data_IF_442160133446
#
_entry.id   IF_442160133446
#
_cell.length_a   1.000
_cell.length_b   1.000
_cell.length_c   1.000
_cell.angle_alpha   90.00
_cell.angle_beta   90.00
_cell.angle_gamma   90.00
#
_symmetry.space_group_name_H-M   'P 1'
#
loop_
_entity.id
_entity.type
_entity.pdbx_description
1 polymer ?
#
# COMPACT_ATOMS: atom_id res chain seq x y z
N UNK A 1 15.73 -4.66 -2.02
CA UNK A 1 15.42 -3.11 -1.48
C UNK A 1 15.43 -2.39 -3.05
N UNK A 2 14.03 -1.79 -3.37
CA UNK A 2 13.94 -1.27 -4.77
C UNK A 2 14.53 0.05 -4.73
N UNK A 3 15.74 0.29 -5.58
CA UNK A 3 16.85 1.50 -5.77
C UNK A 3 16.01 2.74 -6.52
N UNK A 4 15.24 2.43 -7.57
CA UNK A 4 14.53 3.52 -8.29
C UNK A 4 12.99 3.84 -7.64
N UNK A 5 13.06 5.46 -7.51
CA UNK A 5 11.54 5.84 -6.96
C UNK A 5 11.76 6.68 -8.15
N UNK A 6 10.54 7.45 -8.89
CA UNK A 6 10.16 7.97 -9.68
C UNK A 6 8.98 8.96 -9.00
N UNK A 7 9.17 10.09 -9.01
CA UNK A 7 8.35 11.29 -8.65
C UNK A 7 6.95 11.03 -9.63
N UNK A 8 7.28 10.71 -10.67
CA UNK A 8 6.24 11.29 -11.91
C UNK A 8 4.91 10.58 -12.19
N UNK A 9 4.77 9.43 -11.16
CA UNK A 9 3.69 8.63 -11.38
C UNK A 9 2.32 9.30 -11.55
N UNK A 10 1.67 8.75 -12.59
CA UNK A 10 -0.13 9.16 -12.35
C UNK A 10 -0.32 7.65 -11.20
N UNK A 11 -0.75 8.64 -10.31
CA UNK A 11 -1.47 7.41 -9.07
C UNK A 11 -3.07 7.45 -9.39
N UNK A 12 -3.76 6.03 -9.60
CA UNK A 12 -5.21 6.86 -9.56
C UNK A 12 -5.58 5.51 -8.01
N UNK A 13 -6.06 6.32 -7.18
CA UNK A 13 -6.84 5.74 -5.96
C UNK A 13 -8.77 5.57 -5.99
N UNK A 14 -8.63 4.29 -5.70
CA UNK A 14 -9.88 3.80 -5.64
C UNK A 14 -10.13 3.09 -3.90
N UNK A 15 -10.95 4.75 -3.23
CA UNK A 15 -11.23 4.19 -1.84
C UNK A 15 -12.27 3.67 -2.04
N UNK A 16 -12.31 2.08 -1.29
CA UNK A 16 -13.51 1.79 -1.15
C UNK A 16 -14.14 1.95 -0.25
N UNK A 17 -15.07 2.88 -0.70
CA UNK A 17 -15.66 3.43 0.63
C UNK A 17 -17.22 3.01 1.35
N UNK A 18 -17.68 1.44 1.13
CA UNK A 18 -19.36 0.67 1.17
C UNK A 18 -18.88 -0.35 1.17
N UNK A 19 -18.93 -1.30 2.74
CA UNK A 19 -18.82 -2.05 3.28
C UNK A 19 -20.61 -2.59 3.11
N UNK A 20 -21.26 -2.22 3.04
CA UNK A 20 -22.69 -2.41 2.72
C UNK A 20 -23.19 -2.50 1.32
N UNK A 21 -23.96 -3.45 0.93
CA UNK A 21 -25.34 -4.01 0.40
C UNK A 21 -25.84 -2.99 -0.13
N UNK A 22 -26.84 -1.81 0.11
CA UNK A 22 -28.27 -1.16 0.07
C UNK A 22 -28.43 -1.12 -1.46
N UNK A 23 -29.49 -0.77 -1.54
CA UNK A 23 -30.24 -0.06 -3.24
C UNK A 23 -29.82 1.00 -3.36
N UNK A 24 -29.40 2.16 -2.37
CA UNK A 24 -28.76 3.20 -2.99
C UNK A 24 -26.89 3.13 -3.21
N UNK A 25 -26.34 2.46 -2.54
CA UNK A 25 -25.00 1.98 -3.08
C UNK A 25 -24.93 0.83 -4.83
N UNK A 26 -25.93 0.40 -5.12
CA UNK A 26 -26.31 -0.40 -6.18
C UNK A 26 -27.06 0.61 -7.58
N UNK A 27 -27.68 1.94 -7.19
CA UNK A 27 -28.02 2.93 -7.85
C UNK A 27 -26.80 4.19 -8.49
N UNK A 28 -26.11 4.53 -7.47
CA UNK A 28 -24.70 5.13 -7.48
C UNK A 28 -23.88 4.48 -8.65
N UNK A 29 -23.83 3.26 -8.38
CA UNK A 29 -22.66 2.17 -8.99
C UNK A 29 -23.31 2.18 -10.87
N UNK A 30 -24.66 2.43 -11.20
CA UNK A 30 -25.48 2.42 -12.54
C UNK A 30 -25.54 3.69 -13.19
N UNK A 31 -25.07 5.20 -12.41
CA UNK A 31 -25.24 6.27 -12.84
C UNK A 31 -23.81 7.29 -12.96
N UNK A 32 -22.62 6.47 -13.29
CA UNK A 32 -21.67 6.99 -14.09
C UNK A 32 -20.75 8.13 -13.42
N UNK A 33 -20.35 8.25 -12.26
CA UNK A 33 -19.36 9.20 -11.54
C UNK A 33 -18.19 8.46 -10.45
N UNK A 34 -19.17 7.42 -10.52
CA UNK A 34 -18.39 6.61 -9.21
C UNK A 34 -18.45 5.18 -9.55
N UNK A 35 -17.41 4.59 -9.97
CA UNK A 35 -17.74 3.09 -10.58
C UNK A 35 -16.81 2.79 -11.45
N UNK A 36 -15.92 3.13 -12.46
CA UNK A 36 -15.06 3.25 -12.78
C UNK A 36 -13.94 2.12 -12.08
N UNK A 37 -14.32 0.90 -12.54
CA UNK A 37 -12.99 0.35 -12.22
C UNK A 37 -11.90 0.37 -12.95
N UNK A 38 -10.28 0.55 -11.78
CA UNK A 38 -9.41 0.72 -12.42
C UNK A 38 -9.03 0.66 -13.57
N UNK A 39 -9.47 -0.90 -14.05
CA UNK A 39 -9.41 -1.09 -15.55
C UNK A 39 -9.80 -0.31 -16.54
N UNK A 40 -11.10 0.18 -16.47
CA UNK A 40 -11.77 1.12 -17.62
C UNK A 40 -11.17 2.89 -17.28
N UNK A 41 -10.95 3.18 -16.22
CA UNK A 41 -10.02 4.27 -16.20
C UNK A 41 -8.76 3.99 -16.61
N UNK A 42 -7.93 2.54 -16.82
CA UNK A 42 -6.66 2.61 -17.57
C UNK A 42 -6.54 2.27 -18.80
N UNK A 43 -7.71 1.86 -19.29
CA UNK A 43 -8.17 1.60 -20.82
C UNK A 43 -8.69 2.61 -21.17
N UNK A 44 -9.40 3.77 -20.95
CA UNK A 44 -9.45 4.99 -21.17
C UNK A 44 -8.25 5.91 -21.74
N UNK A 45 -7.10 6.05 -20.56
CA UNK A 45 -5.89 6.16 -20.78
C UNK A 45 -4.98 6.14 -21.67
N UNK A 46 -5.12 4.64 -21.98
CA UNK A 46 -4.35 3.68 -22.87
C UNK A 46 -4.63 4.34 -24.13
N UNK A 47 -6.00 4.98 -24.72
CA UNK A 47 -6.58 5.32 -25.89
C UNK A 47 -5.76 6.48 -26.06
N UNK A 48 -5.28 7.30 -25.45
CA UNK A 48 -4.56 8.79 -25.63
C UNK A 48 -2.92 8.47 -25.56
N UNK A 49 -2.80 7.07 -24.37
CA UNK A 49 -1.18 6.78 -24.57
C UNK A 49 -1.05 5.26 -24.32
N UNK A 50 -0.64 5.06 -25.95
CA UNK A 50 -0.62 3.81 -26.09
C UNK A 50 0.31 2.51 -25.32
N UNK A 51 1.26 3.27 -24.84
CA UNK A 51 2.61 2.64 -24.38
C UNK A 51 2.74 2.88 -22.97
N UNK A 52 1.46 2.93 -22.08
CA UNK A 52 1.49 3.18 -21.08
C UNK A 52 0.96 2.19 -19.89
N UNK A 53 1.75 1.79 -19.22
CA UNK A 53 1.96 0.21 -18.25
C UNK A 53 1.27 0.87 -17.28
N UNK A 54 0.10 -0.38 -16.39
CA UNK A 54 -0.47 -0.03 -15.10
C UNK A 54 -0.14 -0.95 -14.43
N UNK A 55 0.29 -0.93 -13.22
CA UNK A 55 0.05 -1.94 -11.98
C UNK A 55 -0.58 -1.57 -10.95
N UNK A 56 -1.85 -2.47 -10.97
CA UNK A 56 -2.73 -2.58 -9.75
C UNK A 56 -2.61 -3.28 -8.53
N UNK A 57 -2.41 -2.90 -7.22
CA UNK A 57 -2.02 -3.95 -6.05
C UNK A 57 -3.51 -3.43 -5.16
N UNK A 58 -4.13 -4.69 -4.88
CA UNK A 58 -5.47 -4.60 -4.49
C UNK A 58 -5.38 -5.47 -3.06
N UNK A 59 -6.85 -4.91 -2.61
CA UNK A 59 -6.77 -6.01 -1.40
C UNK A 59 -7.34 -6.96 -1.79
N UNK A 60 -7.40 -8.00 -0.72
CA UNK A 60 -8.45 -9.45 -1.21
C UNK A 60 -9.17 -9.47 0.04
N UNK A 61 -10.31 -8.82 -0.56
CA UNK A 61 -11.35 -9.17 0.15
C UNK A 61 -11.93 -10.31 0.43
N UNK A 62 -11.59 -11.11 0.56
CA UNK A 62 -12.06 -12.56 0.72
C UNK A 62 -12.30 -13.60 -0.36
N UNK A 63 -12.28 -12.65 -1.34
CA UNK A 63 -12.75 -13.45 -2.83
C UNK A 63 -11.60 -14.16 -3.47
N UNK A 64 -10.63 -14.46 -3.04
CA UNK A 64 -9.68 -15.77 -3.21
C UNK A 64 -9.13 -14.83 -4.43
N UNK A 65 -9.02 -13.61 -5.11
CA UNK A 65 -8.43 -13.10 -6.06
C UNK A 65 -7.73 -13.51 -6.42
N UNK A 66 -7.17 -14.31 -7.63
CA UNK A 66 -6.10 -14.42 -8.67
C UNK A 66 -5.71 -13.07 -9.45
N UNK A 67 -3.87 -12.74 -9.18
CA UNK A 67 -3.30 -11.94 -10.15
C UNK A 67 -3.90 -12.31 -11.65
N UNK A 68 -3.86 -11.15 -11.86
CA UNK A 68 -4.38 -11.14 -13.69
C UNK A 68 -3.25 -10.43 -14.50
N UNK A 69 -2.78 -10.57 -15.99
CA UNK A 69 -2.29 -9.67 -16.49
C UNK A 69 -3.58 -9.15 -18.39
N UNK A 70 -4.04 -8.20 -18.00
CA UNK A 70 -4.90 -7.86 -19.22
C UNK A 70 -4.06 -6.72 -19.72
N UNK A 71 -3.20 -7.15 -20.91
CA UNK A 71 -2.56 -6.52 -22.10
C UNK A 71 -1.78 -5.45 -21.37
N UNK A 72 -1.42 -4.53 -20.88
CA UNK A 72 -0.49 -3.55 -20.33
C UNK A 72 -1.24 -3.37 -19.04
N UNK A 73 -2.33 -3.75 -18.43
CA UNK A 73 -2.62 -3.33 -16.63
C UNK A 73 -2.03 -4.75 -16.55
N UNK A 74 -1.16 -5.20 -15.34
CA UNK A 74 -0.92 -5.91 -14.19
C UNK A 74 -1.96 -5.54 -13.07
N UNK A 75 -2.50 -7.08 -12.08
CA UNK A 75 -3.39 -6.92 -11.22
C UNK A 75 -2.87 -8.21 -10.87
N UNK A 76 -2.21 -7.20 -9.45
CA UNK A 76 -1.98 -8.21 -8.34
C UNK A 76 -2.94 -7.90 -6.33
N UNK A 77 -2.70 -9.19 -6.13
CA UNK A 77 -3.49 -8.68 -4.99
C UNK A 77 -2.90 -9.33 -3.29
N UNK A 78 -2.65 -8.80 -2.80
CA UNK A 78 -2.73 -8.99 -1.29
C UNK A 78 -2.95 -10.66 -1.01
N UNK A 79 -2.17 -11.25 -0.45
CA UNK A 79 -2.47 -12.60 0.16
C UNK A 79 -3.31 -12.67 1.48
N UNK A 80 -2.95 -11.65 2.67
CA UNK A 80 -3.21 -11.54 3.67
C UNK A 80 -3.81 -10.37 3.82
N UNK A 81 -4.96 -10.55 2.83
CA UNK A 81 -6.25 -9.65 2.84
C UNK A 81 -5.61 -8.10 2.32
N UNK A 82 -4.48 -7.04 3.47
CA UNK A 82 -4.58 -5.71 3.19
C UNK A 82 -2.84 -5.87 3.49
N UNK A 83 -2.45 -4.78 3.31
CA UNK A 83 -1.07 -4.16 3.31
C UNK A 83 -1.04 -4.55 4.82
N UNK A 84 -1.82 -3.38 6.02
CA UNK A 84 -1.62 -3.87 6.88
C UNK A 84 -1.44 -4.73 7.79
N UNK A 85 -1.81 -6.10 7.01
CA UNK A 85 -1.55 -7.36 7.90
C UNK A 85 -0.27 -7.75 7.70
N UNK A 86 0.74 -7.26 6.85
CA UNK A 86 1.88 -7.54 7.03
C UNK A 86 2.83 -6.80 7.83
N UNK A 87 2.51 -5.87 8.61
CA UNK A 87 3.52 -5.03 9.06
C UNK A 87 2.52 -4.86 10.48
N UNK A 88 1.70 -4.66 10.76
CA UNK A 88 0.77 -4.31 11.78
C UNK A 88 0.57 -5.65 13.07
N UNK A 89 1.49 -5.27 14.01
CA UNK A 89 1.90 -6.54 15.03
C UNK A 89 1.36 -5.71 16.66
N UNK A 90 1.22 -6.24 17.59
CA UNK A 90 0.74 -6.01 18.80
C UNK A 90 1.75 -4.98 18.98
N UNK A 91 3.52 -5.53 19.10
CA UNK A 91 4.34 -4.83 19.61
C UNK A 91 4.71 -3.51 18.80
N UNK A 92 4.27 -3.55 17.59
CA UNK A 92 4.16 -2.17 16.92
C UNK A 92 3.17 -1.40 17.49
N UNK A 93 1.99 -1.77 17.47
CA UNK A 93 1.22 -0.74 18.01
C UNK A 93 1.46 -0.45 19.90
N UNK A 94 2.26 -1.08 20.49
CA UNK A 94 2.49 -0.90 21.62
C UNK A 94 3.33 0.11 21.54
N UNK A 95 4.81 -0.14 21.02
CA UNK A 95 5.55 0.73 20.79
C UNK A 95 5.19 2.21 20.27
N UNK A 96 4.13 2.08 19.31
CA UNK A 96 4.15 3.61 18.87
C UNK A 96 3.24 4.18 19.46
N UNK A 97 1.95 3.40 20.49
CA UNK A 97 1.35 4.14 21.61
C UNK A 97 2.39 4.68 22.81
N UNK A 98 3.26 3.77 23.31
CA UNK A 98 4.47 4.25 23.70
C UNK A 98 5.13 5.38 23.60
N UNK A 99 5.49 5.61 22.15
CA UNK A 99 6.02 7.09 21.52
C UNK A 99 5.77 8.16 21.85
N UNK A 100 4.29 8.09 21.99
CA UNK A 100 2.68 9.12 21.99
C UNK A 100 3.13 9.69 22.92
N UNK A 101 2.93 8.59 24.29
CA UNK A 101 2.77 9.33 26.05
C UNK A 101 3.90 8.95 26.19
N UNK A 102 4.71 10.30 26.39
CA UNK A 102 6.02 10.36 27.09
C UNK A 102 5.73 9.75 28.82
N UNK A 103 6.52 8.75 29.76
CA UNK A 103 6.58 8.68 30.64
C UNK A 103 7.07 9.82 31.23
N UNK A 104 6.94 10.80 31.90
CA UNK A 104 6.75 12.03 32.70
C UNK A 104 6.16 11.55 33.92
N UNK A 105 7.29 10.78 34.69
CA UNK A 105 6.93 9.69 35.70
C UNK A 105 6.46 9.75 36.72
N UNK A 106 5.02 10.33 36.94
CA UNK A 106 3.85 10.23 37.97
C UNK A 106 2.47 9.40 37.21
N UNK A 107 2.62 8.92 35.91
CA UNK A 107 1.73 8.53 35.13
C UNK A 107 1.80 7.71 34.32
N UNK A 108 3.37 6.87 34.32
CA UNK A 108 3.80 6.19 33.30
C UNK A 108 3.32 4.79 33.68
N UNK A 109 3.68 4.29 34.73
CA UNK A 109 2.87 2.93 34.83
C UNK A 109 1.48 2.99 35.17
N UNK A 110 0.58 4.10 34.86
CA UNK A 110 -0.97 4.00 34.76
C UNK A 110 -1.43 4.05 33.17
N UNK A 111 -0.63 5.18 32.13
CA UNK A 111 -0.07 5.19 31.13
C UNK A 111 0.03 4.01 30.46
N UNK A 112 1.01 2.96 30.63
CA UNK A 112 1.75 1.64 30.47
C UNK A 112 0.70 0.44 30.59
N UNK A 113 -0.30 0.49 31.78
CA UNK A 113 -1.29 -0.86 32.14
C UNK A 113 -2.20 -0.36 31.13
N UNK A 114 -2.45 1.00 30.50
CA UNK A 114 -4.03 1.60 29.85
C UNK A 114 -3.22 1.20 28.70
N UNK A 115 -2.66 1.01 28.05
CA UNK A 115 -2.14 0.42 26.62
C UNK A 115 -2.00 -1.26 27.11
N UNK A 116 -1.26 -2.21 27.47
CA UNK A 116 -1.13 -3.33 27.44
C UNK A 116 -2.81 -3.56 27.61
N UNK A 117 -3.36 -2.71 28.54
CA UNK A 117 -5.22 -3.67 28.91
C UNK A 117 -6.15 -3.45 27.67
N UNK A 118 -5.76 -1.91 26.85
CA UNK A 118 -6.07 -2.22 25.39
C UNK A 118 -5.87 -2.94 24.38
N UNK A 119 -4.69 -3.20 24.38
CA UNK A 119 -4.27 -4.22 23.26
C UNK A 119 -4.81 -5.41 23.77
N UNK A 120 -4.95 -6.08 25.03
CA UNK A 120 -5.13 -7.25 25.57
C UNK A 120 -6.63 -7.70 25.06
N UNK A 121 -7.56 -6.36 25.63
CA UNK A 121 -8.98 -6.44 25.20
C UNK A 121 -9.42 -6.25 23.60
N UNK A 122 -8.32 -5.42 23.14
CA UNK A 122 -8.76 -5.73 21.11
C UNK A 122 -8.43 -7.18 20.86
N UNK A 123 -7.27 -7.25 21.13
CA UNK A 123 -6.80 -8.27 20.70
C UNK A 123 -7.78 -9.75 20.99
N UNK A 124 -7.95 -10.37 22.54
CA UNK A 124 -9.01 -10.66 22.70
C UNK A 124 -10.06 -10.99 21.92
N UNK A 125 -11.03 -9.76 22.21
CA UNK A 125 -12.29 -9.74 21.39
C UNK A 125 -12.52 -10.20 19.71
N UNK A 126 -11.40 -9.20 18.82
CA UNK A 126 -11.15 -9.23 17.49
C UNK A 126 -10.03 -10.15 17.02
N UNK A 127 -9.67 -10.94 17.79
CA UNK A 127 -8.42 -12.04 17.44
C UNK A 127 -8.58 -13.32 17.76
N UNK A 128 -8.79 -13.11 19.19
CA UNK A 128 -9.25 -14.54 19.32
C UNK A 128 -10.91 -15.02 19.81
N UNK A 129 -11.89 -14.38 19.46
CA UNK A 129 -13.30 -14.37 19.29
C UNK A 129 -13.85 -14.08 20.82
N UNK A 130 -13.27 -13.30 21.39
CA UNK A 130 -13.62 -13.26 22.99
C UNK A 130 -12.71 -14.41 24.00
N UNK A 131 -12.39 -15.55 23.34
CA UNK A 131 -11.46 -16.58 24.10
C UNK A 131 -10.25 -16.09 24.57
N UNK A 132 -10.37 -15.53 25.82
CA UNK A 132 -9.60 -15.57 26.83
C UNK A 132 -8.76 -16.52 27.07
N UNK A 133 -9.08 -17.75 27.00
CA UNK A 133 -7.98 -18.94 27.30
C UNK A 133 -7.04 -19.09 26.47
N UNK A 134 -7.77 -19.04 24.96
CA UNK A 134 -6.49 -18.98 23.87
C UNK A 134 -5.48 -18.03 23.52
N UNK A 135 -5.82 -16.17 24.01
CA UNK A 135 -5.10 -15.27 24.39
C UNK A 135 -3.87 -15.59 25.30
N UNK A 136 -4.72 -16.10 26.28
CA UNK A 136 -3.63 -16.63 27.78
C UNK A 136 -2.42 -17.81 27.58
N UNK A 137 -3.04 -18.75 26.38
CA UNK A 137 -2.60 -19.68 25.88
C UNK A 137 -0.93 -19.20 25.18
N UNK A 138 -1.77 -18.81 24.23
CA UNK A 138 -0.82 -17.79 23.10
C UNK A 138 -0.16 -16.37 23.90
N UNK A 139 -0.37 -15.71 24.73
CA UNK A 139 0.63 -14.53 25.54
C UNK A 139 1.92 -15.46 25.93
N UNK A 140 1.19 -16.45 26.68
CA UNK A 140 2.41 -17.46 27.08
C UNK A 140 3.62 -18.02 26.10
N UNK A 141 3.35 -18.23 25.04
CA UNK A 141 3.68 -19.27 23.99
C UNK A 141 4.96 -18.34 23.96
N UNK A 142 6.05 -19.33 23.30
CA UNK A 142 7.26 -18.86 22.63
C UNK A 142 6.89 -18.03 21.86
N UNK A 143 8.17 -16.83 21.47
CA UNK A 143 7.99 -16.10 20.47
C UNK A 143 7.63 -16.32 18.87
N UNK A 144 8.09 -17.68 18.46
CA UNK A 144 8.17 -17.86 17.08
C UNK A 144 6.64 -18.78 16.97
N UNK A 145 6.15 -19.54 18.02
CA UNK A 145 4.67 -19.72 18.44
C UNK A 145 3.30 -18.61 18.26
N UNK A 146 3.92 -17.83 18.67
CA UNK A 146 3.03 -16.23 18.86
C UNK A 146 3.29 -15.77 17.58
N UNK A 147 4.15 -15.65 16.81
CA UNK A 147 4.05 -14.92 15.67
C UNK A 147 3.39 -16.10 14.44
N UNK A 148 3.09 -17.53 14.89
CA UNK A 148 2.77 -18.33 13.54
C UNK A 148 1.22 -18.05 14.46
N UNK A 149 0.61 -18.55 15.45
CA UNK A 149 -0.49 -18.16 15.85
C UNK A 149 -1.02 -16.66 15.27
N UNK A 150 -0.41 -16.01 15.87
CA UNK A 150 -0.24 -14.39 15.27
C UNK A 150 -0.89 -14.44 13.17
N UNK A 151 0.07 -14.67 12.54
CA UNK A 151 -0.17 -14.92 11.82
C UNK A 151 -1.51 -15.39 11.46
N UNK A 152 -1.85 -16.82 11.75
CA UNK A 152 -2.92 -17.64 11.28
C UNK A 152 -4.00 -17.02 11.87
N UNK A 153 -4.20 -16.24 12.89
CA UNK A 153 -5.67 -15.70 13.55
C UNK A 153 -6.53 -14.77 12.96
N UNK A 154 -4.93 -13.96 12.07
CA UNK A 154 -4.94 -12.55 11.17
C UNK A 154 -5.03 -12.34 9.93
N UNK A 155 -4.85 -13.91 8.85
CA UNK A 155 -4.59 -14.23 7.81
C UNK A 155 -5.79 -13.56 7.01
N UNK A 156 -7.06 -13.69 7.70
CA UNK A 156 -8.00 -13.34 6.82
C UNK A 156 -8.61 -12.12 7.71
N UNK A 157 -8.11 -11.30 8.59
CA UNK A 157 -8.91 -10.20 9.48
C UNK A 157 -8.58 -9.36 8.71
N UNK A 158 -8.97 -7.65 8.68
CA UNK A 158 -8.44 -6.66 8.42
C UNK A 158 -8.09 -6.27 9.38
N UNK A 159 -6.65 -5.95 9.59
CA UNK A 159 -5.49 -5.70 10.99
C UNK A 159 -5.88 -3.91 10.74
N UNK A 160 -6.28 -3.24 10.12
CA UNK A 160 -6.77 -1.57 9.93
C UNK A 160 -7.48 -1.75 11.09
N UNK A 161 -8.99 -2.30 11.06
CA UNK A 161 -9.86 -2.82 11.92
C UNK A 161 -9.50 -2.83 13.24
N UNK A 162 -8.34 -3.70 13.41
CA UNK A 162 -8.08 -4.08 15.25
C UNK A 162 -6.73 -2.62 15.46
N UNK A 163 -6.24 -2.12 14.39
CA UNK A 163 -5.23 -1.18 14.63
C UNK A 163 -5.98 -0.02 15.39
N UNK A 164 -7.67 0.12 14.29
CA UNK A 164 -8.02 1.24 14.90
C UNK A 164 -8.94 1.61 16.04
N UNK A 165 -9.44 -0.11 16.41
CA UNK A 165 -10.05 -0.11 17.65
C UNK A 165 -9.26 -0.12 18.51
N UNK A 166 -7.75 -0.27 18.58
CA UNK A 166 -6.71 -0.93 19.68
C UNK A 166 -7.14 1.33 19.98
N UNK A 167 -6.43 2.14 19.01
CA UNK A 167 -6.09 3.30 19.26
C UNK A 167 -7.76 3.97 20.31
N UNK A 168 -8.93 3.65 19.13
CA UNK A 168 -10.39 4.20 20.02
C UNK A 168 -10.10 3.76 21.66
N UNK A 169 -10.22 2.48 21.88
CA UNK A 169 -10.16 2.17 23.08
C UNK A 169 -8.89 2.51 23.81
N UNK A 170 -7.87 2.75 23.41
CA UNK A 170 -6.64 4.09 24.37
C UNK A 170 -7.24 5.36 24.67
N UNK A 171 -7.88 5.88 23.29
CA UNK A 171 -7.88 7.20 23.36
C UNK A 171 -9.56 7.56 24.75
N UNK A 172 -10.31 6.37 24.76
CA UNK A 172 -11.31 6.46 25.38
C UNK A 172 -10.66 6.20 26.71
N UNK A 173 -9.72 5.24 27.08
CA UNK A 173 -9.03 4.80 28.52
C UNK A 173 -7.98 6.67 29.17
N UNK A 174 -7.34 6.95 27.99
CA UNK A 174 -6.66 8.29 27.90
C UNK A 174 -7.24 9.34 28.17
N UNK A 175 -9.06 9.41 28.11
CA UNK A 175 -9.48 10.77 27.59
C UNK A 175 -8.63 11.91 26.70
N UNK A 176 -8.39 11.23 25.49
CA UNK A 176 -7.57 11.81 24.20
C UNK A 176 -8.57 11.75 23.40
N UNK A 177 -7.33 12.23 22.02
CA UNK A 177 -8.22 12.28 20.35
C UNK A 177 -7.25 10.51 20.43
N UNK A 178 -8.13 9.73 19.59
CA UNK A 178 -7.65 8.81 18.80
C UNK A 178 -6.10 8.93 18.07
N UNK A 179 -5.30 8.08 18.36
CA UNK A 179 -3.95 7.95 17.90
C UNK A 179 -3.33 8.29 16.44
N UNK A 180 -4.28 7.27 15.99
CA UNK A 180 -4.43 7.34 14.07
C UNK A 180 -5.53 6.63 13.68
N UNK A 181 -5.49 7.26 12.37
CA UNK A 181 -7.14 6.41 11.66
C UNK A 181 -6.24 5.48 10.60
N UNK A 182 -7.36 4.62 9.90
CA UNK A 182 -6.59 4.10 9.15
C UNK A 182 -5.86 4.70 7.87
N UNK A 183 -6.45 5.87 7.59
CA UNK A 183 -5.38 6.63 6.57
C UNK A 183 -4.08 7.01 7.48
N UNK A 184 -3.58 6.88 8.37
CA UNK A 184 -2.39 7.22 8.89
C UNK A 184 -1.73 6.25 9.62
N UNK A 185 -2.09 5.48 9.22
CA UNK A 185 -1.20 4.11 9.29
C UNK A 185 0.06 3.36 8.88
N UNK A 186 0.24 3.82 7.56
CA UNK A 186 1.96 4.39 7.18
C UNK A 186 2.58 4.97 8.50
N UNK A 187 2.06 6.00 8.88
CA UNK A 187 2.82 6.14 9.85
C UNK A 187 3.88 5.34 11.28
N UNK A 188 3.40 3.61 11.00
CA UNK A 188 3.98 2.80 11.86
C UNK A 188 4.88 2.11 10.74
N UNK A 189 5.22 2.37 9.65
CA UNK A 189 5.88 1.70 8.90
C UNK A 189 7.44 1.81 9.45
N UNK A 190 7.75 3.14 9.47
CA UNK A 190 9.39 3.54 10.01
C UNK A 190 9.51 2.86 11.50
N UNK A 191 8.47 2.36 12.15
CA UNK A 191 8.66 1.71 13.63
C UNK A 191 8.41 -0.07 13.56
N UNK A 192 8.24 -0.13 11.80
CA UNK A 192 7.67 -1.28 11.90
C UNK A 192 9.48 -2.53 11.86
N UNK A 193 9.60 -3.74 12.06
CA UNK A 193 10.88 -4.50 12.01
C UNK A 193 10.95 -4.91 10.73
N UNK A 194 11.99 -4.33 10.13
CA UNK A 194 12.68 -4.98 8.27
C UNK A 194 13.31 -6.02 8.54
N UNK A 195 13.52 -6.30 9.37
CA UNK A 195 13.98 -7.91 9.56
C UNK A 195 12.75 -9.09 9.37
N UNK A 196 12.70 -9.65 8.52
CA UNK A 196 11.95 -10.80 7.94
C UNK A 196 10.40 -10.30 7.70
N UNK A 197 10.18 -9.21 6.67
CA UNK A 197 9.29 -8.59 5.90
C UNK A 197 9.21 -10.18 5.12
N UNK A 198 7.59 -10.26 4.83
CA UNK A 198 7.32 -11.29 4.15
C UNK A 198 7.90 -11.18 2.52
N UNK A 199 8.31 -12.05 2.11
CA UNK A 199 8.78 -12.21 0.69
C UNK A 199 7.73 -11.41 -0.35
N UNK A 200 6.61 -11.27 -0.07
CA UNK A 200 5.21 -11.12 -0.78
C UNK A 200 5.49 -9.58 -0.39
N UNK A 201 6.03 -8.85 0.74
CA UNK A 201 6.20 -7.24 0.16
C UNK A 201 6.86 -7.46 -0.88
N UNK A 202 8.30 -7.74 -0.41
CA UNK A 202 9.24 -7.50 -1.81
C UNK A 202 9.04 -8.22 -3.11
N UNK A 203 8.03 -8.99 -3.38
CA UNK A 203 7.53 -9.19 -4.80
C UNK A 203 6.45 -7.95 -5.17
N UNK A 204 6.33 -7.48 -4.23
CA UNK A 204 5.13 -6.52 -4.73
C UNK A 204 5.79 -4.95 -4.91
N UNK A 205 6.76 -4.66 -4.12
CA UNK A 205 8.00 -3.51 -4.10
C UNK A 205 8.93 -4.02 -5.48
N UNK A 206 8.81 -5.21 -6.08
CA UNK A 206 9.86 -5.20 -6.97
C UNK A 206 8.94 -4.85 -8.35
N UNK A 207 7.65 -5.57 -8.34
CA UNK A 207 6.57 -5.43 -9.47
C UNK A 207 6.73 -3.03 -9.28
N UNK A 208 6.71 -2.52 -8.78
CA UNK A 208 6.84 -1.49 -8.35
C UNK A 208 7.91 -0.83 -9.11
N UNK A 209 9.22 -1.39 -8.69
CA UNK A 209 10.65 -1.22 -9.45
C UNK A 209 10.79 -1.29 -10.89
N UNK A 210 10.54 -2.59 -11.41
CA UNK A 210 9.99 -2.60 -12.65
C UNK A 210 9.33 -1.78 -13.95
N UNK A 211 8.28 -1.13 -13.22
CA UNK A 211 7.39 -0.44 -13.87
C UNK A 211 8.00 1.04 -13.89
N UNK A 212 8.75 1.66 -12.81
CA UNK A 212 9.63 2.86 -12.76
C UNK A 212 11.12 2.67 -13.93
N UNK A 213 11.29 1.29 -13.90
CA UNK A 213 13.07 1.64 -14.78
C UNK A 213 12.49 1.39 -16.18
N UNK A 214 10.99 0.80 -16.56
CA UNK A 214 10.21 0.98 -18.06
C UNK A 214 10.01 2.51 -18.23
N UNK A 215 9.70 3.06 -16.96
CA UNK A 215 9.46 4.32 -17.28
C UNK A 215 10.62 5.22 -17.63
N UNK A 216 11.72 4.89 -17.00
CA UNK A 216 12.88 5.69 -17.24
C UNK A 216 13.22 5.38 -18.58
N UNK A 217 13.75 4.33 -19.12
CA UNK A 217 14.47 3.99 -19.80
C UNK A 217 13.57 4.61 -21.29
N UNK A 218 12.40 5.00 -21.28
CA UNK A 218 11.54 5.46 -22.14
C UNK A 218 11.79 7.02 -22.36
N UNK A 219 12.26 7.65 -21.25
CA UNK A 219 12.45 9.22 -21.55
C UNK A 219 13.47 9.37 -21.73
N UNK A 220 14.37 8.19 -21.34
CA UNK A 220 16.18 8.58 -21.93
C UNK A 220 16.15 8.11 -24.08
N UNK A 221 14.80 7.25 -24.22
CA UNK A 221 14.56 7.06 -25.56
C UNK A 221 14.29 8.31 -26.18
N UNK A 222 13.35 8.69 -25.29
CA UNK A 222 12.69 10.25 -26.58
C UNK A 222 13.38 10.97 -26.56
N UNK A 223 14.36 11.92 -25.11
CA UNK A 223 15.43 12.44 -25.11
C UNK A 223 16.66 12.41 -26.17
N UNK A 224 17.03 10.82 -26.39
CA UNK A 224 18.01 10.39 -27.51
C UNK A 224 17.74 10.88 -28.57
N UNK A 225 16.26 10.63 -29.28
CA UNK A 225 15.91 10.25 -30.20
C UNK A 225 15.64 11.98 -31.00
N UNK A 226 15.10 12.95 -30.42
CA UNK A 226 15.15 14.23 -30.27
C UNK A 226 16.23 15.01 -30.65
N UNK A 227 17.61 14.60 -30.34
CA UNK A 227 18.89 14.90 -30.36
C UNK A 227 19.57 13.89 -31.70
N UNK A 228 19.23 12.99 -32.29
CA UNK A 228 19.94 12.40 -33.47
C UNK A 228 18.77 12.61 -34.81
N UNK A 229 17.60 13.36 -34.58
CA UNK A 229 16.91 13.89 -35.71
C UNK A 229 17.25 15.11 -35.94
N UNK A 230 17.89 16.06 -34.75
CA UNK A 230 18.34 17.64 -34.91
C UNK A 230 19.86 17.41 -35.54
N UNK A 231 20.15 15.96 -35.45
CA UNK A 231 22.02 15.95 -35.76
C UNK A 231 21.43 15.40 -37.39
N UNK A 232 20.61 14.89 -37.80
CA UNK A 232 20.49 14.46 -39.22
C UNK A 232 19.50 15.42 -40.45
N UNK A 233 19.40 15.99 -39.49
CA UNK A 233 18.62 17.39 -40.66
C UNK A 233 19.40 18.33 -40.46
N UNK A 234 20.72 18.87 -39.65
CA UNK A 234 21.68 19.45 -39.78
C UNK A 234 22.61 19.50 -40.51
N UNK A 235 23.02 17.82 -41.05
CA UNK A 235 23.70 17.55 -42.00
C UNK A 235 22.94 17.54 -43.67
N UNK A 236 22.01 16.94 -43.52
CA UNK A 236 21.00 16.94 -44.76
C UNK A 236 21.35 18.06 -44.90
N UNK A 237 20.96 19.68 -44.13
CA UNK A 237 20.86 20.98 -44.86
C UNK A 237 22.55 21.08 -45.59
N UNK A 238 23.42 20.96 -44.35
CA UNK A 238 24.50 21.24 -45.49
C UNK A 238 25.42 20.96 -46.81
N UNK A 239 24.55 19.42 -46.97
CA UNK A 239 24.80 19.24 -47.98
C UNK A 239 24.31 19.46 -49.27
N UNK A 240 22.64 20.37 -49.28
CA UNK A 240 21.94 21.10 -49.57
C UNK A 240 23.05 22.34 -50.03
N UNK A 241 23.30 22.53 -49.13
CA UNK A 241 24.06 23.97 -49.27
C UNK A 241 25.04 24.01 -49.85
N UNK A 242 25.98 22.99 -50.26
CA UNK A 242 26.99 22.52 -51.00
C UNK A 242 27.06 22.76 -52.69
N UNK A 243 25.93 22.19 -53.08
CA UNK A 243 25.44 22.22 -54.13
C UNK A 243 25.04 22.90 -55.02
N UNK A 244 25.68 24.21 -55.08
CA UNK A 244 25.03 25.03 -55.95
C UNK A 244 26.37 26.19 -56.38
N UNK A 245 27.41 25.66 -56.56
CA UNK A 245 28.32 26.71 -56.92
C UNK A 245 29.57 26.30 -57.81
N UNK A 246 29.25 25.73 -58.68
CA UNK A 246 30.23 25.59 -60.24
C UNK A 246 29.63 25.79 -61.55
N UNK A 247 29.62 26.90 -62.18
CA UNK A 247 29.49 26.86 -63.52
C UNK A 247 29.01 28.49 -63.89
N UNK A 248 29.51 28.35 -65.82
CA UNK A 248 31.08 28.51 -65.95
C UNK A 248 31.71 29.74 -65.60
#
# INVERSE_FOLDING_TARGET
MASIWDERINTFYVQNNYPQQDTQAELERVEGGFGLKPREHFNGLRNLLPDLKGLAILDNDEKNQQDRIEGALETKYWRRYEVENYFITPDLLRTYARSKYPSDDLLADETHSSIEEALAEVITEQVFDGARNDYQAWTNAPPDAMRLVWEAKTERRKLSTVAEEFFRKLAARMGGAMLLTKGELHRLVPLAPTAGLSSEITQKLDCLAVLFAVGQMRDETVTSGDADVGTEISAALEEISGATVNGP
#
